data_IF_321559568954
#
_entry.id   IF_321559568954
#
_cell.length_a   1.000
_cell.length_b   1.000
_cell.length_c   1.000
_cell.angle_alpha   90.00
_cell.angle_beta   90.00
_cell.angle_gamma   90.00
#
_symmetry.space_group_name_H-M   'P 1'
#
loop_
_entity.id
_entity.type
_entity.pdbx_description
1 polymer ?
#
# COMPACT_ATOMS: atom_id res chain seq x y z
N UNK A 1 12.11 34.46 -6.39
CA UNK A 1 13.68 33.91 -6.29
C UNK A 1 13.59 32.43 -5.16
N UNK A 2 13.57 31.43 -6.56
CA UNK A 2 12.82 29.88 -5.91
C UNK A 2 14.07 29.27 -5.23
N UNK A 3 14.81 29.38 -4.42
CA UNK A 3 15.78 28.74 -3.72
C UNK A 3 15.29 27.26 -3.87
N UNK A 4 15.26 26.19 -5.22
CA UNK A 4 14.98 25.73 -5.17
C UNK A 4 16.02 24.34 -4.29
N UNK A 5 15.92 23.98 -3.41
CA UNK A 5 16.79 22.82 -2.25
C UNK A 5 16.90 21.63 -3.13
N UNK A 6 17.80 21.75 -3.98
CA UNK A 6 18.43 20.18 -5.13
C UNK A 6 18.73 18.89 -3.79
N UNK A 7 18.88 19.23 -2.55
CA UNK A 7 19.73 17.84 -1.89
C UNK A 7 18.76 17.96 -0.47
N UNK A 8 18.25 17.24 0.02
CA UNK A 8 18.14 17.06 1.82
C UNK A 8 18.66 16.02 2.15
N UNK A 9 18.92 16.18 3.51
CA UNK A 9 19.30 15.04 4.69
C UNK A 9 18.36 13.83 4.88
N UNK A 10 18.74 13.13 4.82
CA UNK A 10 17.72 11.83 5.41
C UNK A 10 17.84 11.80 6.73
N UNK A 11 16.86 11.84 7.00
CA UNK A 11 16.48 11.87 8.84
C UNK A 11 17.02 10.11 9.40
N UNK A 12 16.86 9.73 8.72
CA UNK A 12 17.27 8.09 9.21
C UNK A 12 19.18 7.92 9.03
N UNK A 13 19.14 8.01 7.88
CA UNK A 13 20.71 7.63 7.78
C UNK A 13 21.37 8.78 7.89
N UNK A 14 21.28 9.86 7.61
CA UNK A 14 21.86 11.42 7.66
C UNK A 14 22.82 11.81 6.75
N UNK A 15 22.17 11.04 5.87
CA UNK A 15 23.07 11.74 4.38
C UNK A 15 22.34 12.22 3.85
N UNK A 16 23.54 13.55 3.41
CA UNK A 16 22.71 14.24 1.99
C UNK A 16 22.97 13.76 0.80
N UNK A 17 21.33 13.78 0.39
CA UNK A 17 20.82 13.18 -0.81
C UNK A 17 20.63 14.01 -1.66
N UNK A 18 20.35 14.03 -3.41
CA UNK A 18 19.83 14.72 -4.58
C UNK A 18 18.39 14.49 -3.79
N UNK A 19 17.11 15.31 -4.01
CA UNK A 19 16.01 15.02 -3.88
C UNK A 19 15.14 14.43 -4.85
N UNK A 20 15.97 13.65 -5.87
CA UNK A 20 15.70 12.27 -6.75
C UNK A 20 16.07 10.82 -5.96
N UNK A 21 16.98 11.26 -5.26
CA UNK A 21 16.81 9.91 -4.30
C UNK A 21 15.99 9.47 -3.23
N UNK A 22 14.88 10.96 -3.32
CA UNK A 22 13.29 10.44 -2.34
C UNK A 22 12.60 10.48 -3.52
N UNK A 23 11.23 9.33 -3.25
CA UNK A 23 9.79 9.42 -3.56
C UNK A 23 9.16 10.77 -3.70
N UNK A 24 8.80 10.61 -4.63
CA UNK A 24 7.33 11.70 -4.74
C UNK A 24 6.50 11.46 -3.88
N UNK A 25 6.23 12.89 -3.37
CA UNK A 25 4.96 13.10 -2.61
C UNK A 25 4.17 14.27 -2.62
N UNK A 26 3.06 14.33 -2.83
CA UNK A 26 1.81 15.74 -2.96
C UNK A 26 2.08 16.52 -2.11
N UNK A 27 1.59 15.45 -0.52
CA UNK A 27 1.23 16.10 0.15
C UNK A 27 2.31 16.80 1.28
N UNK A 28 3.60 16.42 0.56
CA UNK A 28 4.73 16.46 1.47
C UNK A 28 5.96 17.98 0.76
N UNK A 29 6.90 18.42 1.93
CA UNK A 29 7.22 19.57 1.63
C UNK A 29 8.24 19.42 0.50
N UNK A 30 8.33 20.53 -0.24
CA UNK A 30 9.13 20.23 -1.53
C UNK A 30 8.97 18.86 -2.82
N UNK A 31 7.65 18.34 -2.41
CA UNK A 31 7.02 17.41 -2.79
C UNK A 31 7.86 16.50 -2.76
N UNK A 32 8.66 15.72 -1.72
CA UNK A 32 9.80 14.63 -1.86
C UNK A 32 9.12 14.30 -0.14
N UNK A 33 9.27 12.30 -0.51
CA UNK A 33 9.35 11.67 0.98
C UNK A 33 10.03 12.32 2.17
N UNK A 34 9.84 12.11 3.37
CA UNK A 34 10.74 12.07 4.64
C UNK A 34 11.99 11.35 4.33
N UNK A 35 12.16 9.89 4.11
CA UNK A 35 13.09 9.27 4.16
C UNK A 35 13.67 9.07 2.53
N UNK A 36 14.89 8.89 2.43
CA UNK A 36 15.12 8.59 1.06
C UNK A 36 14.53 7.29 0.74
N UNK A 37 14.81 6.68 -0.93
CA UNK A 37 14.17 5.35 -1.09
C UNK A 37 14.76 4.79 -0.31
N UNK A 38 15.69 3.95 -0.18
CA UNK A 38 16.60 3.10 0.69
C UNK A 38 16.07 2.90 1.46
N UNK A 39 16.19 3.71 2.36
CA UNK A 39 15.95 3.90 3.75
C UNK A 39 13.88 3.32 3.61
N UNK A 40 13.42 4.36 3.15
CA UNK A 40 11.96 3.89 2.57
C UNK A 40 11.87 2.13 2.53
N UNK A 41 12.61 1.93 1.18
CA UNK A 41 12.06 0.46 1.21
C UNK A 41 12.15 -0.49 2.41
N UNK A 42 13.71 -0.59 3.27
CA UNK A 42 13.47 -0.65 4.44
C UNK A 42 12.74 -0.78 5.45
N UNK A 43 12.03 0.32 5.65
CA UNK A 43 10.97 0.39 6.39
C UNK A 43 9.55 -0.49 6.06
N UNK A 44 9.48 -0.68 4.85
CA UNK A 44 8.37 -1.18 4.44
C UNK A 44 8.45 -2.71 4.04
N UNK A 45 9.79 -3.15 4.01
CA UNK A 45 10.04 -4.41 4.07
C UNK A 45 9.98 -4.66 5.71
N UNK A 46 10.19 -4.10 6.51
CA UNK A 46 10.14 -4.51 8.42
C UNK A 46 8.58 -4.47 8.83
N UNK A 47 8.00 -3.14 7.94
CA UNK A 47 6.43 -3.05 8.08
C UNK A 47 5.65 -4.69 7.23
N UNK A 48 5.78 -5.15 6.54
CA UNK A 48 5.66 -6.58 5.56
C UNK A 48 6.04 -7.38 6.55
N UNK A 49 7.26 -7.62 7.46
CA UNK A 49 7.46 -8.41 7.71
C UNK A 49 6.62 -8.50 9.26
N UNK A 50 6.20 -7.37 10.04
CA UNK A 50 5.26 -7.43 10.67
C UNK A 50 4.32 -7.58 10.70
N UNK A 51 3.84 -7.56 9.82
CA UNK A 51 2.39 -7.74 9.17
C UNK A 51 2.42 -9.10 9.36
N UNK A 52 3.02 -10.03 8.91
CA UNK A 52 3.34 -11.47 8.94
C UNK A 52 2.99 -11.74 10.29
N UNK A 53 3.51 -11.36 11.45
CA UNK A 53 3.54 -12.03 12.51
C UNK A 53 2.61 -11.44 13.31
N UNK A 54 2.15 -10.39 13.29
CA UNK A 54 1.13 -9.85 14.27
C UNK A 54 -0.26 -10.39 13.72
N UNK A 55 -0.91 -10.95 12.84
CA UNK A 55 -2.26 -11.40 12.25
C UNK A 55 -2.96 -10.00 12.11
N UNK A 56 -3.97 -10.24 11.23
CA UNK A 56 -5.47 -8.85 11.12
C UNK A 56 -5.51 -8.20 12.34
N UNK A 57 -5.59 -6.95 12.25
CA UNK A 57 -6.25 -5.77 13.03
C UNK A 57 -7.45 -5.86 13.41
N UNK A 58 -8.45 -6.39 12.54
CA UNK A 58 -9.91 -6.78 12.79
C UNK A 58 -10.04 -8.22 12.68
N UNK A 59 -10.63 -8.92 13.37
CA UNK A 59 -11.74 -10.45 12.68
C UNK A 59 -13.13 -10.44 12.53
N UNK A 60 -13.36 -11.15 11.60
CA UNK A 60 -14.40 -11.11 10.86
C UNK A 60 -15.28 -12.77 10.50
N UNK A 61 -16.28 -12.93 10.63
CA UNK A 61 -16.25 -14.28 10.38
C UNK A 61 -17.58 -13.94 8.68
N UNK A 62 -17.57 -13.20 8.37
CA UNK A 62 -18.63 -12.38 7.49
C UNK A 62 -18.24 -10.75 6.99
N UNK A 63 -18.79 -10.66 5.57
CA UNK A 63 -18.48 -9.12 5.13
C UNK A 63 -19.28 -8.69 3.83
N UNK A 64 -20.21 -7.71 3.76
CA UNK A 64 -20.29 -7.50 2.43
C UNK A 64 -19.65 -7.54 1.27
N UNK A 65 -20.00 -7.77 -0.06
CA UNK A 65 -19.34 -8.11 -0.93
C UNK A 65 -19.48 -6.42 -1.78
N UNK A 66 -18.46 -5.58 -1.96
CA UNK A 66 -18.66 -3.96 -2.55
C UNK A 66 -19.15 -4.39 -3.73
N UNK A 67 -19.27 -5.56 -4.96
CA UNK A 67 -19.55 -5.27 -5.94
C UNK A 67 -21.03 -5.99 -6.52
N UNK A 68 -21.06 -7.24 -5.34
CA UNK A 68 -23.02 -8.27 -5.54
C UNK A 68 -23.75 -7.36 -4.11
N UNK A 69 -23.10 -6.70 -3.20
CA UNK A 69 -23.97 -6.46 -2.03
C UNK A 69 -24.18 -7.53 -0.69
N UNK A 70 -23.66 -8.70 -1.39
CA UNK A 70 -24.41 -10.06 -0.10
C UNK A 70 -22.89 -10.28 0.61
N UNK A 71 -23.89 -10.36 1.64
CA UNK A 71 -22.74 -11.16 2.91
C UNK A 71 -22.67 -12.14 2.81
N UNK A 72 -21.06 -12.40 2.46
CA UNK A 72 -21.04 -13.77 2.81
C UNK A 72 -19.83 -13.72 3.70
N UNK A 73 -19.15 -15.30 3.89
CA UNK A 73 -18.47 -15.62 4.81
C UNK A 73 -16.97 -15.13 4.03
N UNK A 74 -15.90 -14.61 5.70
CA UNK A 74 -14.69 -13.92 5.40
C UNK A 74 -13.69 -14.92 4.42
N UNK A 75 -14.15 -16.37 4.13
CA UNK A 75 -13.40 -17.37 3.68
C UNK A 75 -13.72 -17.46 2.22
N UNK A 76 -14.53 -16.39 1.78
CA UNK A 76 -15.25 -16.31 0.11
C UNK A 76 -14.39 -15.16 -0.71
N UNK A 77 -13.85 -14.87 0.32
CA UNK A 77 -12.70 -13.36 -0.21
C UNK A 77 -11.35 -13.84 0.02
N UNK A 78 -10.28 -13.39 -0.96
CA UNK A 78 -9.39 -13.15 -1.11
C UNK A 78 -8.16 -12.92 -0.21
N UNK A 79 -7.17 -12.85 0.21
CA UNK A 79 -6.30 -12.66 0.99
C UNK A 79 -5.77 -11.69 0.67
N UNK A 80 -5.43 -10.44 1.18
CA UNK A 80 -5.11 -9.24 1.50
C UNK A 80 -4.36 -8.59 2.36
N UNK A 81 -2.94 -9.21 2.74
CA UNK A 81 -2.46 -9.18 3.73
C UNK A 81 -2.42 -6.76 4.43
N UNK A 82 -2.51 -6.28 3.83
CA UNK A 82 -2.45 -4.61 4.17
C UNK A 82 -3.90 -4.05 4.43
N UNK A 83 -4.79 -5.16 4.24
CA UNK A 83 -6.18 -4.72 4.67
C UNK A 83 -6.56 -5.24 6.37
N UNK A 84 -7.31 -4.30 7.07
CA UNK A 84 -7.40 -4.54 8.28
C UNK A 84 -7.88 -5.66 8.71
N UNK A 85 -8.54 -6.57 7.67
CA UNK A 85 -9.28 -7.62 8.31
C UNK A 85 -8.15 -9.20 7.79
N UNK A 86 -7.43 -8.56 6.52
CA UNK A 86 -6.36 -9.34 5.63
C UNK A 86 -7.49 -9.80 4.60
N UNK A 87 -8.65 -9.61 4.12
CA UNK A 87 -9.32 -9.96 2.82
C UNK A 87 -9.71 -9.03 2.51
N UNK A 88 -9.89 -9.27 1.08
CA UNK A 88 -10.51 -8.90 -0.51
C UNK A 88 -11.74 -7.50 0.10
N UNK A 89 -12.19 -6.79 0.01
CA UNK A 89 -13.65 -6.15 -0.15
C UNK A 89 -14.20 -6.96 -1.11
N UNK A 90 -14.14 -7.44 -2.14
CA UNK A 90 -14.79 -8.39 -3.11
C UNK A 90 -14.77 -9.61 -2.87
N UNK A 91 -15.89 -10.67 -2.75
CA UNK A 91 -15.69 -11.78 -2.94
C UNK A 91 -15.03 -12.71 -4.32
N UNK A 92 -14.58 -13.99 -4.21
CA UNK A 92 -13.34 -14.33 -5.59
C UNK A 92 -14.46 -14.32 -6.47
N UNK A 93 -15.40 -14.39 -6.83
CA UNK A 93 -15.90 -14.49 -8.09
C UNK A 93 -16.15 -12.91 -8.87
N UNK A 94 -16.62 -12.03 -8.04
CA UNK A 94 -16.16 -10.80 -8.37
C UNK A 94 -15.18 -10.20 -8.73
N UNK A 95 -14.14 -11.02 -7.76
CA UNK A 95 -12.49 -10.47 -8.07
C UNK A 95 -12.02 -10.58 -9.08
N UNK A 96 -12.25 -12.10 -9.50
CA UNK A 96 -12.46 -12.84 -11.13
C UNK A 96 -12.51 -11.23 -12.02
N UNK A 97 -13.58 -11.15 -11.73
CA UNK A 97 -14.67 -10.43 -12.91
C UNK A 97 -13.85 -9.05 -13.18
N UNK A 98 -13.53 -8.78 -11.92
CA UNK A 98 -12.69 -7.47 -12.30
C UNK A 98 -11.32 -7.35 -12.68
N UNK A 99 -10.46 -8.53 -12.28
CA UNK A 99 -8.87 -8.53 -13.18
C UNK A 99 -9.32 -8.87 -14.23
N UNK A 100 -9.93 -10.03 -15.07
CA UNK A 100 -10.38 -10.09 -15.98
C UNK A 100 -10.75 -8.74 -17.24
N UNK A 101 -11.53 -7.81 -16.63
CA UNK A 101 -11.81 -6.90 -17.44
C UNK A 101 -10.66 -5.67 -17.56
N UNK A 102 -10.12 -6.09 -16.46
CA UNK A 102 -8.64 -4.95 -16.44
C UNK A 102 -7.79 -5.94 -17.43
N UNK A 103 -7.80 -7.06 -17.79
CA UNK A 103 -6.91 -7.57 -18.81
C UNK A 103 -7.42 -7.70 -20.06
N UNK A 104 -8.93 -7.57 -20.18
CA UNK A 104 -8.93 -7.53 -21.97
C UNK A 104 -9.03 -5.83 -21.85
N UNK A 105 -9.18 -5.04 -21.33
CA UNK A 105 -8.87 -3.44 -21.55
C UNK A 105 -7.14 -2.76 -21.86
N UNK A 106 -6.45 -4.02 -21.31
CA UNK A 106 -4.43 -3.81 -21.66
C UNK A 106 -4.15 -4.23 -22.73
N UNK A 107 -5.28 -5.32 -23.52
CA UNK A 107 -4.97 -5.77 -25.19
C UNK A 107 -5.79 -5.10 -26.03
#
# INVERSE_FOLDING_TARGET
MDNEQKTKKCPRCKEIKSLEDYHYSSSSYNHRQTYCKICNNEIDKIKRERIKTTGPTIIRESKPCLDCNVIKNISEFGIRRNAPDWHLSYCKPCWVNRITKYQKKGL
#
